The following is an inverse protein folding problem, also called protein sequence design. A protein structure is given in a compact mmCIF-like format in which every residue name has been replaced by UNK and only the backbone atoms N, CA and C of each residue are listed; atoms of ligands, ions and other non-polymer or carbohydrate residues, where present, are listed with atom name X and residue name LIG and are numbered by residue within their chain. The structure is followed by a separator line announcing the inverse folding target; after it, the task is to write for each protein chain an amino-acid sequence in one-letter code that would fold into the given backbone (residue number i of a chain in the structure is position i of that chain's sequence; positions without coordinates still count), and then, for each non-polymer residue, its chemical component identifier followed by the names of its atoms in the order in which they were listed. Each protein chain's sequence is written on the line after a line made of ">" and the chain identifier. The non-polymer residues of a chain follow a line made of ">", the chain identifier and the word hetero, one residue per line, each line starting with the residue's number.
data_IF_566056326431
#
_entry.id   IF_566056326431
#
_cell.length_a   1.000
_cell.length_b   1.000
_cell.length_c   1.000
_cell.angle_alpha   90.00
_cell.angle_beta   90.00
_cell.angle_gamma   90.00
#
_symmetry.space_group_name_H-M   'P 1'
#
loop_
_entity.id
_entity.type
_entity.pdbx_description
1 polymer ?
#
# COMPACT_ATOMS: atom_id res chain seq x y z
N UNK A 1 -28.80 -29.92 24.12
CA UNK A 1 -28.72 -28.96 24.17
C UNK A 1 -26.91 -28.53 24.73
N UNK A 2 -26.03 -28.86 24.14
CA UNK A 2 -24.59 -28.25 24.42
C UNK A 2 -23.93 -27.82 23.54
N UNK A 3 -23.56 -27.54 22.75
CA UNK A 3 -22.52 -26.95 21.37
C UNK A 3 -21.35 -26.89 20.93
N UNK A 4 -21.01 -27.36 20.17
CA UNK A 4 -19.68 -27.41 19.49
C UNK A 4 -18.87 -26.44 19.67
N UNK A 5 -17.68 -26.39 19.93
CA UNK A 5 -16.73 -25.25 19.73
C UNK A 5 -15.17 -25.67 19.54
N UNK A 6 -15.58 -26.20 17.76
CA UNK A 6 -14.52 -26.16 16.84
C UNK A 6 -13.35 -25.03 16.68
N UNK A 7 -12.11 -25.21 17.89
CA UNK A 7 -11.21 -24.69 17.37
C UNK A 7 -10.96 -24.20 16.42
N UNK A 8 -11.38 -23.05 15.63
CA UNK A 8 -10.63 -22.79 14.16
C UNK A 8 -9.59 -22.06 14.60
N UNK A 9 -8.19 -23.01 14.06
CA UNK A 9 -6.71 -22.13 13.04
C UNK A 9 -7.31 -20.85 12.54
N UNK A 10 -7.29 -19.97 12.74
CA UNK A 10 -7.29 -18.72 12.34
C UNK A 10 -6.13 -18.75 11.48
N UNK A 11 -6.09 -18.79 10.16
CA UNK A 11 -5.11 -18.89 9.10
C UNK A 11 -4.75 -17.64 8.81
N UNK A 12 -3.26 -17.06 9.47
CA UNK A 12 -2.54 -16.40 9.35
C UNK A 12 -2.82 -15.29 7.93
N UNK A 13 -2.95 -14.71 7.60
CA UNK A 13 -3.12 -13.78 5.95
C UNK A 13 -1.94 -13.49 6.42
N UNK A 14 -1.60 -13.80 4.82
CA UNK A 14 -0.04 -13.12 3.92
C UNK A 14 0.80 -11.72 4.37
N UNK A 15 -0.01 -11.42 5.08
CA UNK A 15 0.15 -10.02 4.72
C UNK A 15 0.49 -9.28 6.25
N UNK A 16 1.01 -10.33 7.06
CA UNK A 16 1.34 -9.83 8.40
C UNK A 16 2.76 -10.83 8.54
N UNK A 17 3.92 -10.74 7.66
CA UNK A 17 5.31 -11.21 8.30
C UNK A 17 6.33 -10.12 8.54
N UNK A 18 6.36 -10.10 9.94
CA UNK A 18 7.04 -10.11 11.10
C UNK A 18 8.22 -9.17 10.84
N UNK A 19 8.58 -8.01 11.28
CA UNK A 19 9.60 -7.31 12.04
C UNK A 19 9.84 -7.61 12.99
N UNK A 20 10.34 -8.74 13.30
CA UNK A 20 11.15 -9.83 14.59
C UNK A 20 12.53 -8.94 14.36
N UNK A 21 12.32 -7.73 15.07
CA UNK A 21 13.75 -7.06 15.28
C UNK A 21 13.51 -5.88 16.40
N UNK A 22 14.24 -6.33 17.90
CA UNK A 22 13.81 -5.57 18.80
C UNK A 22 14.14 -4.10 18.95
N UNK A 23 13.58 -3.22 18.16
CA UNK A 23 13.79 -1.95 17.11
C UNK A 23 12.26 -2.17 16.39
N UNK A 24 11.60 -0.78 16.46
CA UNK A 24 10.31 -0.29 16.12
C UNK A 24 10.47 0.12 14.87
N UNK A 25 11.11 -0.88 13.49
CA UNK A 25 10.99 -0.39 12.37
C UNK A 25 9.94 0.09 12.28
N UNK A 26 9.20 1.48 11.96
CA UNK A 26 8.00 1.77 11.42
C UNK A 26 7.73 1.61 10.26
N UNK A 27 6.81 2.01 9.94
CA UNK A 27 6.73 1.95 8.40
C UNK A 27 7.18 2.98 7.56
N UNK A 28 7.54 4.44 8.51
CA UNK A 28 8.31 5.35 8.29
C UNK A 28 9.92 4.98 7.44
N UNK A 29 10.18 3.60 8.04
CA UNK A 29 11.97 3.00 7.42
C UNK A 29 11.60 2.28 6.20
N UNK A 30 10.44 2.20 5.93
CA UNK A 30 10.04 1.21 4.53
C UNK A 30 10.69 2.23 3.40
N UNK A 31 11.09 1.40 2.21
CA UNK A 31 11.57 1.86 0.96
C UNK A 31 10.45 3.06 0.47
N UNK A 32 10.64 3.64 -0.21
CA UNK A 32 9.58 5.01 -0.91
C UNK A 32 9.22 4.32 -2.13
N UNK A 33 8.31 4.10 -2.76
CA UNK A 33 8.44 4.12 -4.23
C UNK A 33 7.26 5.63 -4.61
N UNK A 34 7.46 5.30 -6.47
CA UNK A 34 6.82 6.57 -7.15
C UNK A 34 5.60 6.01 -7.81
N UNK A 35 4.64 6.66 -7.33
CA UNK A 35 3.11 6.34 -8.00
C UNK A 35 3.24 7.71 -9.06
N UNK A 36 2.58 7.55 -10.49
CA UNK A 36 2.77 8.44 -11.48
C UNK A 36 1.53 8.01 -12.07
N UNK A 37 0.39 8.82 -12.29
CA UNK A 37 -0.70 8.58 -13.15
C UNK A 37 -0.26 8.78 -14.82
N UNK A 38 -1.20 8.29 -15.81
CA UNK A 38 -0.81 8.11 -16.99
C UNK A 38 -0.69 9.94 -17.66
N UNK A 39 -2.29 10.23 -17.03
CA UNK A 39 -2.33 11.85 -18.03
C UNK A 39 -1.14 12.45 -17.24
N UNK A 40 -0.15 12.81 -15.97
CA UNK A 40 0.59 13.66 -15.47
C UNK A 40 1.72 13.17 -15.59
N UNK A 41 2.85 14.24 -15.19
CA UNK A 41 4.36 13.36 -15.27
C UNK A 41 4.57 13.71 -14.07
N UNK A 42 3.77 14.31 -12.82
CA UNK A 42 4.16 14.16 -11.48
C UNK A 42 4.01 12.55 -11.05
N UNK A 43 5.03 12.98 -9.83
CA UNK A 43 5.24 11.39 -9.10
C UNK A 43 5.06 11.96 -7.61
N UNK A 44 4.17 11.09 -7.19
CA UNK A 44 3.78 10.96 -5.74
C UNK A 44 4.88 9.82 -5.22
N UNK A 45 5.20 10.12 -4.02
CA UNK A 45 6.14 8.85 -3.32
C UNK A 45 4.81 8.86 -2.07
N UNK A 46 5.21 7.11 -1.89
CA UNK A 46 4.60 6.46 -1.34
C UNK A 46 5.36 5.49 -0.61
N UNK A 47 5.51 5.07 1.18
CA UNK A 47 6.06 4.13 1.40
C UNK A 47 5.66 2.80 1.62
N UNK A 48 6.50 1.80 1.04
CA UNK A 48 6.18 0.45 0.64
C UNK A 48 5.38 -0.09 1.38
N UNK A 49 5.38 -0.15 2.51
CA UNK A 49 4.53 -0.57 3.78
C UNK A 49 3.49 -0.22 3.61
N UNK A 50 3.28 0.81 3.10
CA UNK A 50 1.70 1.54 3.43
C UNK A 50 1.36 0.75 2.09
N UNK A 51 1.74 0.82 1.31
CA UNK A 51 1.12 0.31 -0.36
C UNK A 51 1.26 -0.77 -0.04
N UNK A 52 2.08 -1.60 0.36
CA UNK A 52 1.69 -3.24 0.90
C UNK A 52 0.41 -3.43 1.82
N UNK A 53 0.46 -2.81 2.66
CA UNK A 53 -0.44 -2.70 4.03
C UNK A 53 -1.77 -2.47 2.94
N UNK A 54 -2.01 -1.21 2.14
CA UNK A 54 -3.65 -0.02 2.15
C UNK A 54 -4.17 -1.26 0.09
N UNK A 55 -2.64 -0.98 -0.38
CA UNK A 55 -2.99 -1.31 -1.80
C UNK A 55 -2.00 -2.80 -2.35
N UNK A 56 -2.45 -3.78 -1.97
CA UNK A 56 -2.11 -5.73 -2.12
C UNK A 56 -1.84 -5.02 -3.71
N UNK A 57 -2.94 -4.96 -4.30
CA UNK A 57 -2.86 -5.12 -5.89
C UNK A 57 -2.18 -4.56 -6.32
N UNK A 58 -2.38 -3.33 -6.44
CA UNK A 58 -1.06 -2.51 -6.75
C UNK A 58 0.33 -3.19 -6.52
N UNK A 59 0.69 -2.80 -4.97
CA UNK A 59 1.86 -3.94 -4.99
C UNK A 59 1.99 -5.14 -5.20
N UNK A 60 1.57 -6.00 -5.28
CA UNK A 60 1.52 -7.16 -6.29
C UNK A 60 1.71 -6.98 -7.56
N UNK A 61 1.32 -5.66 -8.18
CA UNK A 61 1.37 -5.35 -9.79
C UNK A 61 2.73 -5.16 -9.85
N UNK A 62 3.18 -3.85 -8.93
CA UNK A 62 4.30 -3.65 -8.76
C UNK A 62 5.81 -4.45 -8.77
N UNK A 63 5.26 -5.78 -7.67
CA UNK A 63 6.32 -6.89 -7.36
C UNK A 63 6.82 -7.71 -8.88
N UNK A 64 5.41 -7.88 -9.47
CA UNK A 64 5.88 -8.45 -10.91
C UNK A 64 6.71 -8.51 -11.88
N UNK A 65 6.47 -9.06 -13.19
CA UNK A 65 7.69 -8.79 -14.12
C UNK A 65 7.47 -7.47 -14.61
N UNK A 66 6.72 -6.08 -14.12
CA UNK A 66 7.11 -4.97 -14.80
C UNK A 66 8.02 -3.86 -14.85
N UNK A 67 8.55 -3.46 -15.72
CA UNK A 67 9.58 -2.42 -15.68
C UNK A 67 9.46 -1.63 -14.87
N UNK A 68 8.48 -1.02 -14.61
CA UNK A 68 7.89 -0.33 -12.73
C UNK A 68 8.98 -0.47 -11.97
N UNK A 69 9.17 -1.73 -11.70
CA UNK A 69 9.84 -1.98 -10.45
C UNK A 69 11.62 -1.68 -10.72
N UNK A 70 12.33 -1.89 -11.69
CA UNK A 70 13.51 -1.52 -11.91
C UNK A 70 13.81 0.22 -12.33
N UNK A 71 12.39 0.65 -12.28
CA UNK A 71 12.24 1.98 -12.39
C UNK A 71 12.26 3.05 -10.79
N UNK A 72 11.33 1.77 -9.91
CA UNK A 72 11.24 2.71 -8.62
C UNK A 72 9.77 3.58 -8.77
N UNK A 73 8.90 3.13 -9.85
CA UNK A 73 7.91 4.18 -10.06
C UNK A 73 6.70 3.28 -11.25
N UNK A 74 5.66 2.86 -10.19
CA UNK A 74 4.37 2.16 -10.57
C UNK A 74 3.54 3.73 -11.60
N UNK A 75 3.17 2.85 -12.79
CA UNK A 75 2.07 3.93 -13.69
C UNK A 75 1.14 3.34 -13.78
N UNK A 76 -0.36 4.13 -13.14
CA UNK A 76 -1.39 4.08 -12.67
C UNK A 76 -2.26 4.54 -13.78
N UNK A 77 -2.83 3.77 -14.93
CA UNK A 77 -2.99 4.06 -16.37
C UNK A 77 -4.42 4.95 -16.02
N UNK A 78 -5.49 4.08 -15.72
CA UNK A 78 -6.68 4.53 -15.10
C UNK A 78 -7.06 5.52 -14.31
N UNK A 79 -5.98 6.06 -13.39
CA UNK A 79 -5.98 7.00 -12.56
C UNK A 79 -5.85 8.43 -12.70
N UNK A 80 -6.58 9.69 -12.22
CA UNK A 80 -6.32 10.67 -12.12
C UNK A 80 -5.41 10.94 -11.37
N UNK A 81 -4.89 12.23 -11.05
CA UNK A 81 -4.00 12.83 -10.13
C UNK A 81 -4.79 13.04 -9.09
N UNK A 82 -5.65 13.70 -8.86
CA UNK A 82 -6.81 14.05 -7.47
C UNK A 82 -6.76 12.55 -6.82
N UNK A 83 -6.82 11.64 -7.66
CA UNK A 83 -7.93 10.45 -7.23
C UNK A 83 -6.39 9.58 -6.51
N UNK A 84 -4.96 9.76 -7.41
CA UNK A 84 -4.24 8.91 -6.67
C UNK A 84 -3.63 10.07 -5.39
N UNK A 85 -3.73 11.08 -5.01
CA UNK A 85 -3.71 11.97 -4.04
C UNK A 85 -4.67 11.69 -2.85
N UNK A 86 -5.54 11.70 -3.19
CA UNK A 86 -6.70 11.11 -2.11
C UNK A 86 -6.51 9.75 -1.53
N UNK A 87 -6.15 8.56 -2.53
CA UNK A 87 -5.54 7.39 -2.01
C UNK A 87 -4.86 7.76 -1.04
N UNK A 88 -3.21 8.19 -1.51
CA UNK A 88 -2.06 8.18 -0.62
C UNK A 88 -2.76 8.95 0.93
N UNK A 89 -3.40 10.15 0.87
CA UNK A 89 -3.89 10.49 1.82
C UNK A 89 -4.50 9.99 3.15
N UNK A 90 -5.36 9.18 2.38
CA UNK A 90 -6.40 8.28 3.30
C UNK A 90 -5.40 6.68 3.44
N UNK A 91 -3.99 6.94 2.84
CA UNK A 91 -3.44 5.44 3.22
C UNK A 91 -2.62 6.14 4.56
N UNK A 92 -1.91 7.13 4.77
CA UNK A 92 -1.48 7.79 5.42
C UNK A 92 -2.50 7.67 7.18
N UNK A 93 -2.91 8.88 6.35
CA UNK A 93 -4.28 9.12 7.23
C UNK A 93 -5.40 8.30 8.14
N UNK A 94 -5.85 7.35 7.23
CA UNK A 94 -6.85 6.62 7.82
C UNK A 94 -8.18 6.37 7.78
N UNK A 95 -8.72 7.81 6.61
CA UNK A 95 -9.59 8.46 6.40
C UNK A 95 -9.90 9.80 5.06
N UNK A 96 -10.27 8.96 4.16
CA UNK A 96 -10.71 9.44 3.23
C UNK A 96 -11.32 11.19 2.90
N UNK A 97 -10.04 11.89 2.62
CA UNK A 97 -9.77 13.43 2.03
C UNK A 97 -11.17 13.44 1.05
N UNK A 98 -12.43 15.13 2.04
CA UNK A 98 -13.04 15.06 1.27
C UNK A 98 -12.56 16.51 0.45
N UNK A 99 -11.84 17.21 0.99
CA UNK A 99 -10.53 17.99 0.58
C UNK A 99 -9.88 17.70 -0.11
N UNK A 100 -8.87 17.66 -1.05
CA UNK A 100 -7.04 17.60 -0.95
C UNK A 100 -6.40 19.24 -0.37
N UNK A 101 -6.26 19.05 0.63
CA UNK A 101 -4.94 20.10 0.97
C UNK A 101 -3.80 20.20 0.06
N UNK A 102 -3.52 20.75 -0.77
CA UNK A 102 -2.57 20.89 -1.87
C UNK A 102 -1.33 22.05 -1.62
#
# INVERSE_FOLDING_TARGET
>A
MSENGQDSLGTPTPYSRRCDVKGACSFLDSPVLGLRCSSSPQIFNMHEAILQSKGGIIYASFLGKFKEKAEGTYKLKETTEGTLLRYIEWAYRGNYPDVLNS
#
